data_IF_888661112976
#
_entry.id   IF_888661112976
#
_cell.length_a   1.000
_cell.length_b   1.000
_cell.length_c   1.000
_cell.angle_alpha   90.00
_cell.angle_beta   90.00
_cell.angle_gamma   90.00
#
_symmetry.space_group_name_H-M   'P 1'
#
loop_
_entity.id
_entity.type
_entity.pdbx_description
1 polymer ?
#
# COMPACT_ATOMS: atom_id res chain seq x y z
N UNK A 1 17.35 17.51 4.32
CA UNK A 1 16.99 16.35 3.62
C UNK A 1 15.71 16.18 3.89
N UNK A 2 14.66 16.02 2.93
CA UNK A 2 12.87 16.36 3.28
C UNK A 2 12.68 14.30 3.30
N UNK A 3 12.03 14.34 4.64
CA UNK A 3 11.57 13.49 5.64
C UNK A 3 10.52 12.38 4.41
N UNK A 4 10.47 11.14 4.06
CA UNK A 4 9.92 10.72 3.37
C UNK A 4 8.81 9.59 4.06
N UNK A 5 7.40 10.07 4.48
CA UNK A 5 6.63 9.02 4.65
C UNK A 5 6.39 7.62 4.06
N UNK A 6 6.64 6.36 3.98
CA UNK A 6 6.11 5.37 3.66
C UNK A 6 5.61 4.34 4.29
N UNK A 7 5.12 3.91 4.39
CA UNK A 7 4.44 2.42 4.40
C UNK A 7 5.17 1.45 3.27
N UNK A 8 5.55 0.35 3.30
CA UNK A 8 6.82 -0.45 3.09
C UNK A 8 6.38 -1.91 3.22
N UNK A 9 6.37 -2.29 2.57
CA UNK A 9 6.48 -4.26 2.77
C UNK A 9 8.19 -4.90 2.45
N UNK A 10 8.41 -5.07 3.19
CA UNK A 10 9.67 -6.59 3.22
C UNK A 10 9.11 -7.72 2.82
N UNK A 11 10.48 -8.02 2.08
CA UNK A 11 10.29 -9.74 1.78
C UNK A 11 11.88 -10.48 1.93
N UNK A 12 11.69 -11.13 2.67
CA UNK A 12 12.59 -12.60 2.82
C UNK A 12 13.28 -13.01 2.11
N UNK A 13 14.62 -12.43 1.08
CA UNK A 13 15.20 -13.07 0.47
C UNK A 13 16.16 -14.25 0.83
N UNK A 14 15.63 -14.50 1.97
CA UNK A 14 16.49 -16.41 2.18
C UNK A 14 16.45 -17.23 1.05
N UNK A 15 17.30 -17.51 0.84
CA UNK A 15 17.34 -18.87 -0.40
C UNK A 15 17.01 -19.88 -0.64
N UNK A 16 16.87 -20.53 1.15
CA UNK A 16 15.95 -21.65 1.40
C UNK A 16 15.75 -21.79 2.89
N UNK A 17 14.68 -22.79 3.21
CA UNK A 17 14.64 -22.76 4.90
C UNK A 17 13.02 -21.81 5.26
N UNK A 18 12.88 -21.98 5.85
CA UNK A 18 11.26 -21.46 6.89
C UNK A 18 11.39 -19.94 6.71
N UNK A 19 12.07 -19.09 6.27
CA UNK A 19 12.35 -17.90 6.15
C UNK A 19 11.64 -17.17 4.80
N UNK A 20 12.10 -18.09 4.07
CA UNK A 20 11.66 -17.41 2.52
C UNK A 20 10.64 -17.19 2.51
N UNK A 21 10.73 -16.10 1.51
CA UNK A 21 9.19 -15.63 1.24
C UNK A 21 8.24 -15.18 2.34
N UNK A 22 9.12 -14.73 3.57
CA UNK A 22 8.25 -14.25 4.38
C UNK A 22 7.98 -12.78 4.56
N UNK A 23 6.84 -12.16 4.53
CA UNK A 23 6.99 -10.54 4.58
C UNK A 23 6.83 -10.05 6.01
N UNK A 24 6.91 -8.22 5.64
CA UNK A 24 6.70 -7.56 7.20
C UNK A 24 5.94 -5.92 6.46
N UNK A 25 4.85 -5.94 7.14
CA UNK A 25 4.46 -4.57 6.47
C UNK A 25 5.08 -3.37 7.68
N UNK A 26 5.47 -2.49 6.96
CA UNK A 26 6.11 -1.74 8.44
C UNK A 26 5.53 0.14 8.10
N UNK A 27 6.07 0.65 8.76
CA UNK A 27 6.30 2.33 8.55
C UNK A 27 7.51 3.10 8.38
N UNK A 28 7.94 4.20 7.90
CA UNK A 28 9.20 4.72 8.48
C UNK A 28 8.91 6.22 7.38
N UNK A 29 10.04 7.17 8.00
CA UNK A 29 10.04 8.32 7.46
C UNK A 29 11.54 8.07 6.66
N UNK A 30 12.39 7.06 6.41
CA UNK A 30 13.73 6.85 5.75
C UNK A 30 13.86 5.53 5.91
N UNK A 31 13.21 5.21 4.60
CA UNK A 31 13.38 3.77 3.95
C UNK A 31 14.98 2.99 4.08
N UNK A 32 16.21 3.67 3.64
CA UNK A 32 17.19 3.23 3.49
C UNK A 32 17.79 2.62 5.40
N UNK A 33 17.56 4.11 5.92
CA UNK A 33 18.18 3.56 7.42
C UNK A 33 16.78 2.48 8.10
N UNK A 34 15.70 2.49 8.15
CA UNK A 34 14.67 1.58 8.60
C UNK A 34 15.29 0.12 7.61
N UNK A 35 15.74 0.13 6.60
CA UNK A 35 15.99 -1.38 6.19
C UNK A 35 17.51 -2.16 6.64
N UNK A 36 18.16 -1.09 7.13
CA UNK A 36 19.25 -1.57 7.68
C UNK A 36 19.45 -1.48 9.17
N UNK A 37 18.52 -1.37 9.44
CA UNK A 37 17.64 -1.59 11.33
C UNK A 37 17.08 -2.81 10.62
N UNK A 38 16.33 -3.10 9.89
CA UNK A 38 16.01 -4.70 9.91
C UNK A 38 17.05 -5.67 9.43
N UNK A 39 17.39 -5.64 8.56
CA UNK A 39 18.69 -6.64 8.67
C UNK A 39 20.01 -6.37 9.49
N UNK A 40 20.26 -5.49 10.19
CA UNK A 40 21.10 -5.45 11.47
C UNK A 40 20.09 -6.12 12.50
N UNK A 41 19.08 -6.70 12.61
CA UNK A 41 18.54 -7.00 13.92
C UNK A 41 18.02 -6.37 14.77
N UNK A 42 17.47 -7.29 16.10
CA UNK A 42 16.69 -6.64 16.48
C UNK A 42 17.59 -5.50 17.84
N UNK A 43 18.68 -5.98 18.18
CA UNK A 43 20.24 -5.22 18.62
C UNK A 43 20.38 -3.90 18.03
N UNK A 44 20.16 -3.61 16.37
CA UNK A 44 20.18 -2.82 15.78
C UNK A 44 19.01 -1.54 15.69
N UNK A 45 18.11 -1.89 16.20
CA UNK A 45 16.55 -0.91 16.21
C UNK A 45 15.87 -1.64 15.42
N UNK A 46 16.18 -3.08 14.41
CA UNK A 46 14.52 -4.11 14.19
C UNK A 46 13.82 -3.93 14.51
N UNK A 47 12.61 -4.15 13.79
CA UNK A 47 10.98 -4.99 14.21
C UNK A 47 11.91 -7.09 14.79
N UNK A 48 11.56 -6.96 16.51
CA UNK A 48 11.35 -8.39 16.89
C UNK A 48 11.09 -9.41 15.71
N UNK A 49 9.84 -8.93 15.14
CA UNK A 49 9.75 -10.25 14.14
C UNK A 49 10.91 -10.40 12.85
N UNK A 50 11.28 -9.48 12.64
CA UNK A 50 12.39 -9.25 11.53
C UNK A 50 14.03 -9.97 11.35
N UNK A 51 14.46 -9.69 13.36
CA UNK A 51 15.48 -10.33 13.05
C UNK A 51 16.04 -11.48 13.31
N UNK A 52 17.04 -11.62 12.31
CA UNK A 52 17.50 -13.33 12.19
C UNK A 52 16.84 -14.02 10.58
N UNK A 53 15.77 -13.41 9.84
CA UNK A 53 14.90 -13.82 9.86
C UNK A 53 14.99 -13.26 7.92
N UNK A 54 16.28 -12.43 7.63
CA UNK A 54 16.69 -11.58 6.33
C UNK A 54 17.59 -12.52 5.48
N UNK A 55 18.00 -12.47 4.33
CA UNK A 55 18.22 -10.82 4.20
C UNK A 55 16.84 -10.42 3.64
N UNK A 56 16.02 -8.73 4.30
CA UNK A 56 15.20 -8.21 4.17
C UNK A 56 15.25 -8.04 2.58
N UNK A 57 14.46 -7.70 1.41
CA UNK A 57 14.20 -6.80 0.15
C UNK A 57 13.18 -5.77 0.42
N UNK A 58 13.21 -4.76 0.40
CA UNK A 58 11.92 -3.83 0.13
C UNK A 58 11.46 -3.75 -1.02
N UNK A 59 10.38 -4.50 -1.49
CA UNK A 59 9.79 -4.86 -2.73
C UNK A 59 8.68 -3.72 -3.19
N UNK A 60 8.44 -3.29 -1.92
CA UNK A 60 7.19 -2.15 -2.14
C UNK A 60 7.04 -0.87 -1.21
N UNK A 61 7.04 0.32 -1.90
CA UNK A 61 7.16 1.33 -0.35
C UNK A 61 5.73 2.35 -1.04
N UNK A 62 4.74 2.24 -0.77
CA UNK A 62 3.77 3.44 -0.96
C UNK A 62 4.30 5.71 -0.07
N UNK A 63 4.65 5.91 -0.63
CA UNK A 63 5.08 7.26 0.01
C UNK A 63 4.35 8.75 -0.31
N UNK A 64 4.14 10.03 0.16
CA UNK A 64 3.38 10.96 -0.21
C UNK A 64 2.38 11.36 0.89
N UNK A 65 2.09 10.00 1.62
CA UNK A 65 0.70 10.68 2.81
C UNK A 65 1.17 12.08 3.36
N UNK A 66 -0.67 12.71 3.71
CA UNK A 66 -0.18 13.89 4.14
C UNK A 66 0.15 14.06 5.56
N UNK A 67 0.39 12.86 6.45
CA UNK A 67 0.61 12.29 7.64
C UNK A 67 1.13 11.33 8.04
N UNK A 68 1.89 11.58 9.06
CA UNK A 68 1.63 9.86 9.83
C UNK A 68 0.98 8.76 10.28
N UNK A 69 -0.20 9.79 10.70
CA UNK A 69 -1.60 9.13 10.93
C UNK A 69 -1.87 8.27 9.87
N UNK A 70 -2.28 9.12 8.52
CA UNK A 70 -2.54 8.72 7.35
C UNK A 70 -1.93 7.38 7.10
N UNK A 71 -0.23 7.33 6.71
CA UNK A 71 0.46 6.31 6.58
C UNK A 71 0.28 5.00 7.77
N UNK A 72 0.25 5.18 8.75
CA UNK A 72 0.05 4.34 10.00
C UNK A 72 -1.27 3.31 9.63
N UNK A 73 -2.52 4.09 9.38
CA UNK A 73 -3.73 3.19 8.31
C UNK A 73 -3.64 2.44 7.42
N UNK A 74 -2.56 2.85 6.29
CA UNK A 74 -2.39 2.56 5.38
C UNK A 74 -1.42 1.09 5.96
N UNK A 75 -0.60 1.45 7.10
CA UNK A 75 0.17 0.00 7.34
C UNK A 75 -0.67 -1.10 8.06
N UNK A 76 -2.09 -1.06 8.38
CA UNK A 76 -3.04 -1.73 8.79
C UNK A 76 -3.72 -2.41 8.23
N UNK A 77 -2.49 -3.02 6.90
CA UNK A 77 -3.15 -3.84 5.63
C UNK A 77 -4.46 -4.72 5.38
N UNK A 78 -5.71 -4.16 5.51
CA UNK A 78 -6.44 -4.94 5.72
C UNK A 78 -6.24 -5.93 4.55
N UNK A 79 -7.42 -7.34 4.43
CA UNK A 79 -7.44 -7.98 3.39
C UNK A 79 -8.45 -7.07 2.44
N UNK A 80 -7.74 -7.32 1.24
CA UNK A 80 -8.85 -7.07 -0.21
C UNK A 80 -9.63 -8.14 -0.40
N UNK A 81 -10.99 -7.96 -0.04
CA UNK A 81 -12.26 -8.36 -0.01
C UNK A 81 -12.72 -7.87 -2.06
N UNK A 82 -13.47 -9.06 -2.80
CA UNK A 82 -14.73 -9.07 -3.30
C UNK A 82 -15.42 -8.01 -3.51
N UNK A 83 -15.55 -7.22 -4.31
CA UNK A 83 -16.61 -6.63 -3.89
C UNK A 83 -18.32 -6.68 -4.38
N UNK A 84 -17.79 -8.04 -4.96
CA UNK A 84 -19.55 -8.97 -5.55
C UNK A 84 -19.66 -9.15 -3.79
N UNK A 85 -21.28 -8.85 -3.53
CA UNK A 85 -21.88 -9.18 -2.12
C UNK A 85 -21.76 -10.50 -1.64
N UNK A 86 -22.26 -11.30 -2.77
CA UNK A 86 -21.92 -13.24 -2.60
C UNK A 86 -20.98 -13.50 -2.05
N UNK A 87 -19.51 -12.93 -2.58
CA UNK A 87 -18.67 -13.52 -2.35
C UNK A 87 -17.93 -13.02 -0.89
N UNK A 88 -17.00 -14.66 -0.54
CA UNK A 88 -16.44 -14.33 0.57
C UNK A 88 -14.97 -14.47 0.34
N UNK A 89 -14.61 -13.75 -1.07
CA UNK A 89 -13.01 -14.08 -1.28
C UNK A 89 -12.54 -12.74 -0.41
N UNK A 90 -10.95 -13.06 0.07
CA UNK A 90 -10.40 -12.50 1.06
C UNK A 90 -9.22 -12.72 1.07
N UNK A 91 -7.97 -11.67 0.61
CA UNK A 91 -6.54 -12.11 -0.23
C UNK A 91 -5.91 -10.80 0.69
N UNK A 92 -4.43 -11.37 1.25
CA UNK A 92 -3.79 -10.57 0.72
C UNK A 92 -2.92 -9.39 0.45
N UNK A 93 -3.29 -8.15 -0.29
CA UNK A 93 -2.87 -7.61 -1.31
C UNK A 93 -1.43 -8.01 -2.04
N UNK A 94 -0.34 -8.99 -1.75
CA UNK A 94 0.13 -9.51 -2.53
C UNK A 94 0.47 -10.49 -2.93
N UNK A 95 -0.60 -11.66 -2.15
CA UNK A 95 -1.10 -13.01 -2.73
C UNK A 95 -2.05 -12.61 -3.80
N UNK A 96 -2.73 -12.01 -3.71
CA UNK A 96 -3.90 -11.49 -4.77
C UNK A 96 -2.64 -10.78 -6.25
N UNK A 97 -1.85 -9.95 -5.77
CA UNK A 97 -0.89 -9.05 -6.94
C UNK A 97 -0.40 -10.18 -7.73
N UNK A 98 0.38 -11.17 -6.69
CA UNK A 98 0.89 -12.29 -7.62
C UNK A 98 0.20 -13.20 -8.77
N UNK A 99 -1.18 -13.14 -8.39
CA UNK A 99 -1.86 -14.13 -8.65
C UNK A 99 -2.42 -12.99 -10.13
N UNK A 100 -2.83 -11.89 -10.10
CA UNK A 100 -2.79 -11.07 -11.06
C UNK A 100 -1.55 -10.54 -12.22
N UNK A 101 -0.28 -10.34 -11.50
CA UNK A 101 0.75 -10.31 -11.94
C UNK A 101 1.08 -11.67 -13.08
N UNK A 102 0.97 -12.56 -12.53
CA UNK A 102 1.46 -14.29 -13.19
C UNK A 102 1.63 -14.11 -14.66
N UNK A 103 0.63 -13.55 -15.36
CA UNK A 103 0.48 -13.81 -16.90
C UNK A 103 1.56 -12.71 -17.38
N UNK A 104 2.46 -11.44 -16.60
CA UNK A 104 2.47 -10.58 -17.04
C UNK A 104 3.79 -9.76 -16.05
N UNK A 105 5.04 -10.95 -16.45
CA UNK A 105 5.82 -10.65 -14.80
C UNK A 105 6.66 -9.35 -14.80
N UNK A 106 6.45 -8.47 -15.83
CA UNK A 106 7.43 -7.11 -15.96
C UNK A 106 6.69 -6.14 -15.52
N UNK A 107 5.64 -6.33 -15.01
CA UNK A 107 4.34 -5.34 -14.75
C UNK A 107 4.89 -5.45 -13.11
N UNK A 108 5.27 -4.06 -12.57
CA UNK A 108 5.53 -3.92 -10.92
C UNK A 108 3.53 -3.72 -10.11
N UNK A 109 3.12 -3.21 -10.62
CA UNK A 109 1.86 -2.71 -10.46
C UNK A 109 0.19 -4.03 -10.97
N UNK A 110 -0.42 -5.13 -10.41
CA UNK A 110 -1.31 -5.58 -11.07
C UNK A 110 -2.54 -4.33 -11.58
N UNK A 111 -3.41 -4.51 -13.20
CA UNK A 111 -4.02 -3.37 -13.29
C UNK A 111 -5.12 -3.84 -12.75
N UNK A 112 -5.44 -5.59 -12.76
CA UNK A 112 -6.51 -6.04 -12.85
C UNK A 112 -6.30 -7.20 -13.07
N UNK A 113 -7.44 -8.42 -12.49
CA UNK A 113 -7.31 -9.80 -12.93
C UNK A 113 -8.64 -10.40 -12.21
N UNK A 114 -8.64 -11.88 -12.61
CA UNK A 114 -10.07 -12.56 -12.04
C UNK A 114 -9.98 -13.18 -10.90
N UNK A 115 -10.93 -12.72 -10.11
CA UNK A 115 -11.35 -13.40 -8.25
C UNK A 115 -10.72 -14.63 -8.30
N UNK A 116 -10.02 -15.06 -7.73
CA UNK A 116 -9.64 -16.39 -7.40
C UNK A 116 -11.40 -17.37 -6.57
N UNK A 117 -12.18 -16.69 -6.39
CA UNK A 117 -13.34 -17.11 -5.97
C UNK A 117 -14.98 -17.49 -6.96
N UNK A 118 -14.71 -16.19 -7.85
CA UNK A 118 -16.39 -16.10 -7.89
C UNK A 118 -15.68 -15.86 -9.96
N UNK A 119 -14.79 -15.80 -10.28
CA UNK A 119 -13.93 -15.34 -11.47
C UNK A 119 -14.78 -14.21 -12.18
N UNK A 120 -15.06 -13.07 -11.34
CA UNK A 120 -15.37 -11.60 -11.18
C UNK A 120 -14.19 -11.49 -11.94
N UNK A 121 -14.35 -10.15 -12.88
CA UNK A 121 -13.12 -9.08 -13.34
C UNK A 121 -12.67 -8.23 -12.29
N UNK A 122 -11.83 -8.30 -11.44
CA UNK A 122 -11.21 -7.08 -10.23
C UNK A 122 -10.82 -6.04 -10.75
N UNK A 123 -10.90 -4.89 -10.45
CA UNK A 123 -9.39 -3.90 -10.82
C UNK A 123 -9.01 -3.68 -9.77
N UNK A 124 -7.44 -3.50 -9.64
CA UNK A 124 -6.53 -3.40 -8.66
C UNK A 124 -6.64 -2.08 -7.98
N UNK A 125 -6.82 -1.15 -8.48
CA UNK A 125 -7.20 0.47 -8.00
C UNK A 125 -8.13 0.41 -6.96
N UNK A 126 -9.60 -0.23 -7.48
CA UNK A 126 -10.56 -0.23 -6.45
C UNK A 126 -10.73 -0.82 -5.33
N UNK A 127 -9.56 -2.12 -5.74
CA UNK A 127 -9.56 -3.10 -4.04
C UNK A 127 -9.13 -2.51 -3.43
N UNK A 128 -7.79 -1.37 -3.51
CA UNK A 128 -7.03 -0.70 -2.79
C UNK A 128 -7.96 0.07 -2.24
N UNK A 129 -8.49 1.28 -3.10
CA UNK A 129 -9.38 2.50 -2.57
C UNK A 129 -10.33 1.62 -1.50
N UNK A 130 -11.11 0.81 -1.91
CA UNK A 130 -12.26 0.22 -0.82
C UNK A 130 -11.64 -0.21 -0.31
N UNK A 131 -10.13 -0.61 0.11
CA UNK A 131 -9.42 -1.12 1.73
C UNK A 131 -9.13 -0.54 2.46
N UNK A 132 -8.47 1.31 1.90
CA UNK A 132 -8.01 2.05 2.38
C UNK A 132 -8.76 3.16 2.93
N UNK A 133 -10.45 2.67 2.67
CA UNK A 133 -11.39 3.90 3.10
C UNK A 133 -11.19 4.75 2.15
N UNK A 134 -10.50 5.33 1.28
CA UNK A 134 -10.60 5.93 0.69
C UNK A 134 -12.11 6.20 -0.31
N UNK A 135 -12.85 6.92 0.25
CA UNK A 135 -14.09 7.59 -0.71
C UNK A 135 -13.12 8.49 -1.73
N UNK A 136 -14.21 8.67 -2.65
CA UNK A 136 -14.04 9.42 -3.91
C UNK A 136 -13.35 10.47 -3.32
N UNK A 137 -12.69 11.70 -3.36
CA UNK A 137 -12.58 12.85 -3.91
C UNK A 137 -13.79 13.67 -4.22
N UNK A 138 -14.61 13.91 -3.91
CA UNK A 138 -15.64 15.14 -4.23
C UNK A 138 -15.31 15.73 -5.51
N UNK A 139 -15.52 15.95 -6.46
CA UNK A 139 -14.94 16.49 -7.56
C UNK A 139 -15.67 18.36 -7.24
N UNK A 140 -14.37 19.20 -6.93
CA UNK A 140 -14.85 20.34 -7.15
C UNK A 140 -13.49 21.28 -7.83
N UNK A 141 -13.89 21.13 -8.97
CA UNK A 141 -13.26 21.88 -9.77
C UNK A 141 -13.94 23.45 -10.07
N UNK A 142 -13.78 24.55 -9.48
CA UNK A 142 -14.23 25.49 -9.12
C UNK A 142 -13.47 26.74 -10.38
N UNK A 143 -14.06 26.86 -11.47
CA UNK A 143 -13.17 27.78 -12.92
C UNK A 143 -12.86 28.80 -11.89
N UNK A 144 -11.42 29.42 -11.95
CA UNK A 144 -11.39 30.84 -11.50
C UNK A 144 -11.61 31.70 -12.00
N UNK A 145 -12.87 31.91 -13.08
CA UNK A 145 -13.75 32.94 -13.61
C UNK A 145 -15.13 33.28 -12.25
N UNK A 146 -15.71 31.79 -12.07
CA UNK A 146 -16.92 31.66 -11.11
C UNK A 146 -16.70 32.36 -9.80
N UNK A 147 -15.51 33.19 -9.34
CA UNK A 147 -15.38 33.87 -7.81
C UNK A 147 -15.71 36.00 -8.82
N UNK A 148 -17.06 35.73 -8.81
CA UNK A 148 -17.94 37.08 -8.87
C UNK A 148 -17.75 37.76 -7.59
N UNK A 149 -16.80 38.48 -7.18
CA UNK A 149 -16.87 39.71 -5.95
C UNK A 149 -18.13 40.17 -5.52
N UNK A 150 -18.93 40.28 -4.71
CA UNK A 150 -20.32 41.16 -4.42
C UNK A 150 -19.85 42.88 -3.98
N UNK A 151 -19.66 43.64 -4.93
CA UNK A 151 -19.17 44.96 -5.19
C UNK A 151 -20.80 45.47 -4.46
N UNK A 152 -20.75 45.54 -3.49
CA UNK A 152 -21.14 47.04 -2.39
C UNK A 152 -22.07 47.84 -3.35
N UNK A 153 -24.02 48.15 -2.55
CA UNK A 153 -24.53 49.43 -2.42
C UNK A 153 -23.51 50.69 -2.05
N UNK A 154 -23.69 51.84 -2.48
CA UNK A 154 -25.85 52.04 -2.66
C UNK A 154 -26.28 52.90 -3.56
N UNK A 155 -27.42 53.07 -3.56
CA UNK A 155 -28.38 54.48 -3.31
C UNK A 155 -30.11 54.23 -3.10
#
# INVERSE_FOLDING_TARGET
MAAMRAVYLLRSAAPRGRCRGRTYVGFTVDPRRRLRQHNGGRRRGGARRTSGRGPWEMELFVHGFPSDVAALRAQATPLLRCPRPQCKMAAHPLCLARLFLAPEPLQLLPVGGACPRCHTHLLWGDLIRRCLGEAEPEEEWVEPDDIIIPSSAPT
#
